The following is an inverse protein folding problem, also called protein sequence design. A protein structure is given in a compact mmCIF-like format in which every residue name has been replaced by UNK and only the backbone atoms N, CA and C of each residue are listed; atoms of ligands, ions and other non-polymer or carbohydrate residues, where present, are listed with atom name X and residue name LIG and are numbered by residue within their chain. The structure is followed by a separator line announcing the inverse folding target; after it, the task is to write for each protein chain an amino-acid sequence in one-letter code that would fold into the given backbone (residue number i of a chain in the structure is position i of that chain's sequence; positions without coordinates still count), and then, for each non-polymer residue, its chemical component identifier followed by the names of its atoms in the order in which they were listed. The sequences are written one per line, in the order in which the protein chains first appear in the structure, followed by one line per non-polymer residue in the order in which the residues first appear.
data_IF_071970626834
#
_entry.id   IF_071970626834
#
_cell.length_a   1.000
_cell.length_b   1.000
_cell.length_c   1.000
_cell.angle_alpha   90.00
_cell.angle_beta   90.00
_cell.angle_gamma   90.00
#
_symmetry.space_group_name_H-M   'P 1'
#
loop_
_entity.id
_entity.type
_entity.pdbx_description
1 polymer ?
#
# COMPACT_ATOMS: atom_id res chain seq x y z
N UNK A 1 6.23 -0.84 -24.33
CA UNK A 1 7.14 0.26 -23.92
C UNK A 1 8.04 -0.36 -22.96
N UNK A 2 8.94 0.43 -23.27
CA UNK A 2 10.20 0.02 -22.16
C UNK A 2 10.77 1.40 -21.32
N UNK A 3 10.61 0.87 -20.21
CA UNK A 3 11.22 2.57 -19.10
C UNK A 3 12.42 1.73 -18.14
N UNK A 4 13.11 2.99 -18.17
CA UNK A 4 14.68 2.49 -16.96
C UNK A 4 14.31 3.48 -16.33
N UNK A 5 15.14 3.14 -15.00
CA UNK A 5 15.57 4.11 -14.23
C UNK A 5 16.56 3.41 -13.53
N UNK A 6 17.37 4.94 -12.31
CA UNK A 6 18.52 4.16 -11.91
C UNK A 6 18.63 4.37 -10.62
N UNK A 7 18.85 3.02 -10.08
CA UNK A 7 18.55 2.97 -8.52
C UNK A 7 19.93 3.98 -7.76
N UNK A 8 19.45 4.46 -6.49
CA UNK A 8 20.40 5.04 -5.67
C UNK A 8 21.60 4.15 -5.45
N UNK A 9 21.79 3.14 -5.56
CA UNK A 9 23.10 1.89 -5.94
C UNK A 9 24.09 2.30 -6.95
N UNK A 10 23.29 2.95 -8.41
CA UNK A 10 23.63 3.45 -9.63
C UNK A 10 23.40 1.86 -10.73
N UNK A 11 22.87 0.55 -10.08
CA UNK A 11 22.62 -0.54 -10.88
C UNK A 11 21.10 0.49 -11.47
N UNK A 12 20.69 -0.45 -12.73
CA UNK A 12 19.55 0.27 -13.19
C UNK A 12 18.33 -1.03 -13.17
N UNK A 13 17.36 -0.03 -12.86
CA UNK A 13 15.90 -1.12 -12.88
C UNK A 13 15.62 -0.82 -14.41
N UNK A 14 14.69 -1.64 -14.88
CA UNK A 14 13.97 -1.82 -16.33
C UNK A 14 12.67 -2.58 -16.28
N UNK A 15 11.12 -1.59 -16.59
CA UNK A 15 10.10 -2.04 -16.87
C UNK A 15 9.45 -1.83 -17.63
N UNK A 16 8.88 -2.86 -18.46
CA UNK A 16 8.41 -2.94 -19.67
C UNK A 16 6.73 -3.21 -19.54
N UNK A 17 6.03 -2.75 -20.12
CA UNK A 17 4.47 -2.61 -20.26
C UNK A 17 3.95 -3.11 -21.83
N UNK A 18 3.11 -3.53 -22.03
CA UNK A 18 2.42 -3.23 -23.33
C UNK A 18 1.04 -2.52 -22.95
N UNK A 19 0.94 -1.47 -23.93
CA UNK A 19 -0.34 -0.72 -23.59
C UNK A 19 -1.04 -1.10 -24.43
N UNK A 20 -2.46 -0.91 -24.12
CA UNK A 20 -3.97 -1.53 -25.22
C UNK A 20 -4.81 -0.15 -25.06
N UNK A 21 -5.22 0.43 -26.34
CA UNK A 21 -6.01 1.19 -26.20
C UNK A 21 -7.59 0.90 -27.16
N UNK A 22 -8.69 0.79 -25.92
CA UNK A 22 -10.20 0.61 -26.91
C UNK A 22 -10.64 1.61 -26.89
N UNK A 23 -10.49 1.98 -28.25
CA UNK A 23 -11.33 3.25 -28.45
C UNK A 23 -13.42 3.18 -28.11
N UNK A 24 -13.92 1.55 -28.21
CA UNK A 24 -14.97 1.29 -27.34
C UNK A 24 -15.68 1.38 -26.19
N UNK A 25 -14.42 1.27 -25.69
CA UNK A 25 -14.88 1.60 -23.72
C UNK A 25 -14.25 2.93 -23.28
N UNK A 26 -13.24 3.04 -24.38
CA UNK A 26 -12.70 4.35 -23.72
C UNK A 26 -11.13 3.86 -22.74
N UNK A 27 -11.10 2.88 -22.97
CA UNK A 27 -9.73 2.36 -21.32
C UNK A 27 -8.82 2.39 -21.85
N UNK A 28 -7.53 2.69 -21.25
CA UNK A 28 -6.17 2.49 -21.17
C UNK A 28 -5.63 1.31 -20.51
N UNK A 29 -5.58 0.10 -20.92
CA UNK A 29 -4.56 -1.03 -20.27
C UNK A 29 -3.14 -1.17 -20.42
N UNK A 30 -2.68 -0.95 -19.61
CA UNK A 30 -1.35 -1.44 -19.30
C UNK A 30 -0.94 -2.84 -18.25
N UNK A 31 -0.19 -3.73 -19.57
CA UNK A 31 -0.07 -5.13 -18.85
C UNK A 31 1.41 -5.10 -18.85
N UNK A 32 1.93 -5.27 -17.25
CA UNK A 32 3.51 -5.16 -17.07
C UNK A 32 4.01 -7.05 -17.04
N UNK A 33 5.15 -6.94 -17.58
CA UNK A 33 6.04 -8.44 -17.65
C UNK A 33 5.96 -8.92 -16.21
N UNK A 34 5.94 -8.72 -14.80
CA UNK A 34 5.62 -8.87 -13.66
C UNK A 34 3.81 -9.27 -13.77
N UNK A 35 3.05 -9.18 -14.58
CA UNK A 35 1.94 -9.85 -14.29
C UNK A 35 1.16 -8.69 -13.97
N UNK A 36 1.24 -7.26 -13.25
CA UNK A 36 0.40 -6.12 -12.46
C UNK A 36 0.08 -6.00 -14.22
N UNK A 37 -1.55 -5.17 -13.77
CA UNK A 37 -2.13 -4.49 -14.86
C UNK A 37 -2.62 -3.22 -14.17
N UNK A 38 -2.58 -2.24 -15.36
CA UNK A 38 -3.83 -1.10 -14.50
C UNK A 38 -5.00 -0.62 -15.55
N UNK A 39 -5.78 -0.38 -15.78
CA UNK A 39 -6.48 -0.34 -16.18
C UNK A 39 -7.20 1.66 -16.33
N UNK A 40 -6.74 2.60 -16.93
CA UNK A 40 -7.55 3.77 -16.90
C UNK A 40 -8.86 3.63 -17.41
N UNK A 41 -10.04 3.93 -17.33
CA UNK A 41 -11.41 4.71 -17.95
C UNK A 41 -12.11 5.71 -17.78
N UNK A 42 -12.96 6.06 -18.17
CA UNK A 42 -13.92 7.06 -17.67
C UNK A 42 -13.12 8.11 -16.36
N UNK A 43 -14.18 7.29 -15.46
CA UNK A 43 -14.51 7.39 -14.59
C UNK A 43 -13.69 6.69 -13.17
N UNK A 44 -12.77 5.86 -13.82
CA UNK A 44 -11.94 4.80 -13.03
C UNK A 44 -10.79 4.82 -13.04
N UNK A 45 -9.79 3.96 -11.77
CA UNK A 45 -8.56 3.54 -12.27
C UNK A 45 -9.09 2.04 -11.57
N UNK A 46 -8.48 0.66 -12.26
CA UNK A 46 -8.30 -0.19 -12.17
C UNK A 46 -6.80 -0.86 -11.76
N UNK A 47 -6.86 -1.26 -10.78
CA UNK A 47 -5.34 -1.93 -10.23
C UNK A 47 -5.35 -3.56 -9.89
N UNK A 48 -4.35 -4.25 -10.58
CA UNK A 48 -4.46 -5.62 -10.20
C UNK A 48 -3.18 -6.05 -10.00
N UNK A 49 -3.04 -7.11 -8.65
CA UNK A 49 -1.69 -7.86 -8.42
C UNK A 49 -1.59 -8.74 -9.29
N UNK A 50 -1.25 -9.02 -10.75
CA UNK A 50 -1.28 -9.92 -11.45
C UNK A 50 -2.87 -10.88 -11.00
N UNK A 51 -2.26 -11.96 -10.40
CA UNK A 51 -3.80 -13.15 -10.36
C UNK A 51 -3.99 -12.77 -8.99
N UNK A 52 -3.86 -12.01 -8.30
CA UNK A 52 -4.57 -11.49 -6.96
C UNK A 52 -5.47 -10.61 -6.82
N UNK A 53 -5.43 -9.80 -5.67
CA UNK A 53 -6.53 -8.85 -5.36
C UNK A 53 -6.54 -8.13 -6.92
N UNK A 54 -7.81 -7.23 -7.11
CA UNK A 54 -8.25 -6.34 -7.98
C UNK A 54 -8.72 -5.24 -7.02
N UNK A 55 -8.10 -3.89 -7.46
CA UNK A 55 -8.78 -2.71 -6.68
C UNK A 55 -9.15 -1.75 -7.74
N UNK A 56 -10.57 -1.20 -7.84
CA UNK A 56 -10.42 -0.14 -8.43
C UNK A 56 -11.08 0.90 -7.59
N UNK A 57 -10.73 2.74 -8.23
CA UNK A 57 -10.91 3.64 -7.81
C UNK A 57 -11.54 4.72 -8.84
N UNK A 58 -12.54 5.02 -8.13
CA UNK A 58 -13.47 6.00 -9.09
C UNK A 58 -13.38 7.23 -8.69
N UNK A 59 -13.60 8.31 -9.65
CA UNK A 59 -13.23 9.35 -9.46
C UNK A 59 -14.22 10.18 -8.47
N UNK A 60 -15.27 9.65 -8.30
CA UNK A 60 -16.21 10.39 -7.16
C UNK A 60 -15.45 9.30 -5.29
N UNK A 61 -14.70 8.99 -5.28
CA UNK A 61 -13.83 8.99 -4.33
C UNK A 61 -14.19 7.21 -3.92
N UNK A 62 -15.13 7.10 -4.75
CA UNK A 62 -15.56 5.08 -4.01
C UNK A 62 -14.41 4.68 -4.82
N UNK A 63 -14.26 3.29 -3.83
CA UNK A 63 -13.33 2.13 -4.00
C UNK A 63 -14.21 0.91 -3.56
N UNK A 64 -13.20 0.22 -4.70
CA UNK A 64 -13.75 -1.51 -4.89
C UNK A 64 -12.68 -2.04 -4.19
N UNK A 65 -12.71 -3.67 -3.97
CA UNK A 65 -11.50 -4.66 -4.30
C UNK A 65 -12.05 -6.08 -3.95
N UNK A 66 -11.52 -6.61 -4.98
CA UNK A 66 -12.23 -8.03 -5.70
C UNK A 66 -11.10 -8.98 -5.42
N UNK A 67 -11.55 -10.21 -4.85
CA UNK A 67 -10.69 -11.66 -5.31
C UNK A 67 -10.64 -12.05 -6.64
N UNK A 68 -9.98 -12.54 -7.21
CA UNK A 68 -9.54 -13.18 -8.17
C UNK A 68 -11.24 -14.38 -8.60
N UNK A 69 -11.53 -14.75 -7.80
CA UNK A 69 -12.83 -15.37 -7.71
C UNK A 69 -14.15 -14.66 -7.94
N UNK A 70 -13.72 -12.82 -8.57
CA UNK A 70 -15.15 -12.37 -8.25
C UNK A 70 -16.01 -11.92 -7.17
N UNK A 71 -15.16 -12.49 -5.87
CA UNK A 71 -15.96 -12.28 -4.72
C UNK A 71 -15.03 -11.29 -3.87
N UNK A 72 -16.08 -10.29 -3.51
CA UNK A 72 -16.03 -8.72 -2.60
C UNK A 72 -15.14 -9.03 -1.79
N UNK A 73 -13.59 -7.97 -1.76
CA UNK A 73 -12.73 -8.00 -0.33
C UNK A 73 -13.56 -6.49 0.56
N UNK A 74 -13.64 -5.50 -0.02
CA UNK A 74 -14.74 -4.47 0.22
C UNK A 74 -15.35 -3.80 -0.71
N UNK A 75 -16.64 -3.13 -0.97
CA UNK A 75 -17.17 -2.41 -1.54
C UNK A 75 -17.24 -0.73 -0.94
N UNK A 76 -17.72 0.10 -1.80
CA UNK A 76 -18.04 1.79 -1.49
C UNK A 76 -19.75 1.74 -2.18
N UNK A 77 -20.48 2.65 -1.09
CA UNK A 77 -21.52 2.99 -2.11
C UNK A 77 -21.64 4.24 -1.14
N UNK A 78 -22.49 4.87 -2.01
CA UNK A 78 -22.53 6.56 -1.41
C UNK A 78 -24.22 5.74 -0.14
N UNK A 79 -24.05 6.88 0.26
CA UNK A 79 -25.41 7.02 1.44
C UNK A 79 -25.51 7.83 1.99
N UNK A 80 -26.62 8.95 2.43
CA UNK A 80 -26.88 9.82 3.00
C UNK A 80 -27.10 9.73 4.90
N UNK A 81 -26.22 10.47 5.42
CA UNK A 81 -26.33 10.44 6.67
C UNK A 81 -27.04 11.38 7.48
N UNK A 82 -28.11 11.65 8.61
CA UNK A 82 -28.46 12.62 8.79
C UNK A 82 -27.69 13.24 10.01
N UNK A 83 -27.21 14.14 10.22
CA UNK A 83 -26.41 15.03 10.83
C UNK A 83 -27.63 15.35 12.66
N UNK A 84 -26.92 15.54 13.21
CA UNK A 84 -27.60 15.93 14.32
C UNK A 84 -28.29 17.17 13.83
N UNK A 85 -28.24 18.10 13.45
CA UNK A 85 -28.77 19.30 12.65
C UNK A 85 -29.69 19.11 11.99
N UNK A 86 -29.82 17.81 11.08
CA UNK A 86 -30.96 17.38 10.89
C UNK A 86 -30.58 17.35 9.05
N UNK A 87 -29.39 17.92 8.47
CA UNK A 87 -29.21 17.91 7.52
C UNK A 87 -28.46 17.21 6.90
N UNK A 88 -28.87 16.62 5.36
CA UNK A 88 -28.42 15.40 5.06
C UNK A 88 -26.68 15.59 4.25
N UNK A 89 -25.95 14.67 4.97
CA UNK A 89 -24.60 14.56 4.85
C UNK A 89 -24.25 13.22 3.69
N UNK A 90 -23.26 13.48 2.99
CA UNK A 90 -23.49 12.73 1.75
C UNK A 90 -21.85 11.80 1.86
N UNK A 91 -22.28 10.51 2.82
CA UNK A 91 -20.98 9.63 3.45
C UNK A 91 -20.88 8.80 2.29
N UNK A 92 -19.46 8.17 2.26
CA UNK A 92 -19.29 6.91 1.34
C UNK A 92 -19.51 5.88 2.78
N UNK A 93 -20.32 4.87 2.46
CA UNK A 93 -20.15 3.63 3.04
C UNK A 93 -19.30 2.39 2.75
N UNK A 94 -18.43 1.96 3.38
CA UNK A 94 -17.13 0.83 3.20
C UNK A 94 -18.14 -0.54 3.95
N UNK A 95 -18.16 -1.87 2.92
CA UNK A 95 -18.49 -2.80 3.19
C UNK A 95 -17.42 -3.37 2.81
N UNK A 96 -16.70 -4.52 4.32
CA UNK A 96 -15.71 -5.13 4.18
C UNK A 96 -16.54 -6.58 4.55
N UNK A 97 -15.82 -7.20 3.48
CA UNK A 97 -16.37 -8.84 3.55
C UNK A 97 -15.18 -10.13 3.71
N UNK A 98 -14.26 -9.32 3.46
CA UNK A 98 -13.09 -10.40 3.38
C UNK A 98 -11.96 -9.68 4.55
N UNK A 99 -11.58 -10.13 5.52
CA UNK A 99 -10.10 -9.78 5.90
C UNK A 99 -8.67 -10.61 6.10
N UNK A 100 -7.83 -10.20 6.36
CA UNK A 100 -6.74 -11.31 6.32
C UNK A 100 -6.01 -11.89 7.64
N UNK A 101 -5.27 -12.91 7.62
CA UNK A 101 -5.14 -13.70 8.92
C UNK A 101 -4.25 -15.09 8.43
N UNK A 102 -2.86 -14.52 8.72
CA UNK A 102 -1.65 -15.30 8.50
C UNK A 102 -1.78 -15.70 7.00
N UNK A 103 -2.00 -14.19 6.10
CA UNK A 103 -1.51 -14.33 4.88
C UNK A 103 -2.87 -15.11 4.15
N UNK A 104 -3.70 -15.17 4.68
CA UNK A 104 -5.15 -15.87 4.03
C UNK A 104 -6.16 -15.23 4.10
N UNK A 105 -6.96 -15.36 3.14
CA UNK A 105 -8.37 -14.28 3.01
C UNK A 105 -9.35 -14.96 3.86
N UNK A 106 -10.13 -14.52 4.88
CA UNK A 106 -11.29 -15.19 5.92
C UNK A 106 -12.02 -14.56 5.87
N UNK A 107 -13.21 -15.14 4.74
CA UNK A 107 -14.74 -14.08 4.74
C UNK A 107 -15.18 -14.16 6.46
N UNK A 108 -15.67 -12.64 6.93
CA UNK A 108 -16.49 -11.91 7.61
C UNK A 108 -17.91 -12.88 7.69
N UNK A 109 -18.24 -13.08 8.68
CA UNK A 109 -19.60 -13.75 8.96
C UNK A 109 -20.67 -12.82 8.91
N UNK A 110 -20.40 -11.75 9.51
CA UNK A 110 -21.00 -10.41 9.36
C UNK A 110 -19.59 -9.47 8.48
N UNK A 111 -20.33 -9.21 7.30
CA UNK A 111 -19.46 -7.55 6.66
C UNK A 111 -19.42 -6.84 7.57
N UNK A 112 -18.17 -6.17 7.91
CA UNK A 112 -18.17 -4.91 8.54
C UNK A 112 -18.32 -3.76 7.97
N UNK A 113 -19.30 -2.96 8.53
CA UNK A 113 -19.69 -1.64 7.72
C UNK A 113 -19.04 0.06 7.96
N UNK A 114 -17.56 0.44 7.46
CA UNK A 114 -17.13 0.92 8.22
C UNK A 114 -18.20 2.71 7.51
N UNK A 115 -17.76 3.98 7.75
CA UNK A 115 -18.44 5.25 7.20
C UNK A 115 -17.36 6.51 7.25
N UNK A 116 -17.36 6.59 5.96
CA UNK A 116 -16.11 7.88 5.58
C UNK A 116 -17.27 9.13 5.03
N UNK A 117 -16.67 10.20 5.68
CA UNK A 117 -17.00 11.21 5.20
C UNK A 117 -16.30 12.19 3.66
N UNK A 118 -16.72 12.22 3.00
CA UNK A 118 -16.48 12.95 1.67
C UNK A 118 -16.14 14.42 1.75
N UNK A 119 -15.09 14.69 1.01
CA UNK A 119 -14.70 16.14 1.06
C UNK A 119 -13.46 15.88 0.07
N UNK A 120 -12.97 17.27 0.06
CA UNK A 120 -11.76 17.07 -0.96
C UNK A 120 -10.68 18.23 -0.17
N UNK A 121 -9.40 17.74 -0.43
CA UNK A 121 -8.58 18.61 0.37
C UNK A 121 -7.18 19.11 -0.84
N UNK A 122 -6.80 20.20 -0.83
CA UNK A 122 -5.86 21.38 -1.88
C UNK A 122 -6.77 20.70 -3.25
N UNK A 123 -8.50 20.41 -3.20
CA UNK A 123 -9.24 20.37 -4.38
C UNK A 123 -9.30 18.86 -4.53
N UNK A 124 -8.32 17.78 -4.08
CA UNK A 124 -8.25 16.07 -4.85
C UNK A 124 -9.63 15.53 -3.90
N UNK A 125 -9.88 14.92 -4.26
CA UNK A 125 -11.42 13.83 -3.83
C UNK A 125 -10.86 13.29 -2.48
N UNK A 126 -11.26 13.30 -1.66
CA UNK A 126 -11.17 12.69 -0.16
C UNK A 126 -12.23 11.78 -0.14
N UNK A 127 -11.81 10.95 1.15
CA UNK A 127 -12.63 9.86 2.09
C UNK A 127 -12.32 9.95 3.32
N UNK A 128 -12.83 10.71 4.61
CA UNK A 128 -11.70 10.69 5.91
C UNK A 128 -12.74 9.62 6.45
N UNK A 129 -11.98 8.33 7.22
CA UNK A 129 -12.64 7.34 7.57
C UNK A 129 -13.22 8.35 8.98
N UNK A 130 -14.30 7.48 9.14
CA UNK A 130 -15.19 8.18 11.01
C UNK A 130 -15.14 7.38 11.44
N UNK A 131 -14.49 7.11 12.31
CA UNK A 131 -13.92 6.08 13.62
C UNK A 131 -15.52 6.09 14.44
N UNK A 132 -15.97 5.25 15.16
CA UNK A 132 -16.70 5.13 16.27
C UNK A 132 -15.72 5.05 17.08
N UNK A 133 -16.58 6.12 18.33
CA UNK A 133 -15.78 5.66 19.74
C UNK A 133 -14.99 4.59 19.94
N UNK A 134 -14.02 4.56 20.66
CA UNK A 134 -13.84 2.67 21.00
C UNK A 134 -14.66 2.32 22.64
N UNK A 135 -14.61 1.55 23.06
CA UNK A 135 -15.60 1.17 24.31
C UNK A 135 -14.44 1.22 24.85
N UNK A 136 -14.74 1.43 26.57
CA UNK A 136 -13.82 1.97 27.57
C UNK A 136 -12.54 0.27 27.48
N UNK A 137 -13.14 -0.71 27.18
CA UNK A 137 -12.40 -2.11 27.60
C UNK A 137 -10.67 -2.23 25.84
N UNK A 138 -11.45 -1.19 25.24
CA UNK A 138 -9.93 -0.91 24.13
C UNK A 138 -9.01 -0.01 24.35
N UNK A 139 -8.85 0.83 25.18
CA UNK A 139 -8.63 2.04 25.75
C UNK A 139 -7.98 0.82 26.76
N UNK A 140 -8.29 0.52 28.09
CA UNK A 140 -7.57 -0.48 29.06
C UNK A 140 -6.68 -1.39 28.78
N UNK A 141 -6.93 -2.01 27.84
CA UNK A 141 -6.00 -2.42 27.14
C UNK A 141 -4.87 -2.37 26.60
N UNK A 142 -4.60 -0.76 25.88
CA UNK A 142 -3.32 -0.10 25.24
C UNK A 142 -2.87 0.68 26.57
N UNK A 143 -3.83 0.98 27.42
CA UNK A 143 -2.72 1.80 28.59
C UNK A 143 -2.13 1.38 29.70
N UNK A 144 -2.28 -0.13 29.68
CA UNK A 144 -2.17 -0.59 30.78
C UNK A 144 -1.05 -1.99 30.65
N UNK A 145 0.19 -1.58 31.15
CA UNK A 145 0.95 -3.52 30.86
C UNK A 145 0.31 -4.50 31.07
N UNK A 146 0.86 -5.94 29.89
CA UNK A 146 0.14 -6.94 30.00
C UNK A 146 0.52 -7.65 31.37
N UNK A 147 -0.71 -8.31 31.79
CA UNK A 147 -0.06 -9.13 33.42
C UNK A 147 0.28 -10.26 33.03
N UNK A 148 0.40 -10.86 31.59
CA UNK A 148 1.17 -11.95 31.24
C UNK A 148 1.73 -11.50 30.31
N UNK A 149 3.08 -11.18 29.59
CA UNK A 149 3.75 -11.10 28.52
C UNK A 149 3.19 -11.71 27.18
N UNK A 150 2.57 -11.28 26.23
CA UNK A 150 2.23 -11.61 25.07
C UNK A 150 2.98 -12.38 24.21
N UNK A 151 3.09 -13.56 23.74
CA UNK A 151 3.95 -13.94 22.79
C UNK A 151 4.15 -13.21 21.43
N UNK A 152 5.39 -12.76 20.57
CA UNK A 152 4.90 -12.41 19.54
C UNK A 152 4.44 -13.64 18.47
N UNK A 153 4.66 -14.97 18.75
CA UNK A 153 4.17 -15.58 17.61
C UNK A 153 2.69 -15.82 17.86
N UNK A 154 1.58 -15.18 18.73
CA UNK A 154 -0.02 -14.85 19.38
C UNK A 154 -0.44 -14.21 17.49
N UNK A 155 0.35 -13.39 17.42
CA UNK A 155 -0.48 -12.98 16.31
C UNK A 155 0.07 -12.95 14.37
N UNK A 156 0.95 -14.47 14.81
CA UNK A 156 1.23 -14.81 13.21
C UNK A 156 2.60 -14.95 13.41
N UNK A 157 3.28 -15.21 12.26
CA UNK A 157 4.97 -15.15 12.07
C UNK A 157 5.45 -13.75 11.41
N UNK A 158 5.45 -13.12 12.48
CA UNK A 158 6.10 -11.67 12.14
C UNK A 158 7.17 -11.40 11.11
N UNK A 159 7.85 -12.12 11.48
CA UNK A 159 9.25 -12.97 10.98
C UNK A 159 9.44 -12.78 9.43
N UNK A 160 7.95 -13.59 8.95
CA UNK A 160 7.58 -13.63 7.29
C UNK A 160 7.42 -12.49 6.76
N UNK A 161 7.23 -11.13 7.60
CA UNK A 161 6.76 -10.42 6.77
C UNK A 161 7.31 -9.16 6.94
N UNK A 162 8.34 -9.06 8.02
CA UNK A 162 9.06 -8.15 8.38
C UNK A 162 10.68 -8.51 9.23
N UNK A 163 11.81 -7.91 8.76
CA UNK A 163 12.64 -8.00 9.70
C UNK A 163 13.25 -6.72 10.47
N UNK A 164 12.56 -6.79 11.62
CA UNK A 164 13.01 -5.70 12.82
C UNK A 164 14.58 -5.93 13.08
N UNK A 165 15.34 -5.06 13.50
CA UNK A 165 16.73 -5.00 14.11
C UNK A 165 16.94 -6.07 15.43
N UNK A 166 15.40 -5.92 16.33
CA UNK A 166 15.19 -6.58 17.30
C UNK A 166 14.00 -6.68 17.79
N UNK A 167 13.43 -8.09 17.00
CA UNK A 167 11.88 -8.60 17.21
C UNK A 167 11.87 -9.15 18.96
N UNK A 168 11.34 -8.10 19.73
CA UNK A 168 10.90 -8.87 20.71
C UNK A 168 10.06 -10.70 21.09
N UNK A 169 11.06 -11.14 22.03
CA UNK A 169 9.83 -12.32 22.18
C UNK A 169 8.79 -12.76 22.53
N UNK A 170 8.39 -11.72 23.57
CA UNK A 170 7.24 -10.94 23.89
C UNK A 170 7.57 -10.11 24.37
N UNK A 171 6.01 -9.29 24.56
CA UNK A 171 5.20 -7.85 24.58
C UNK A 171 4.75 -7.43 26.30
N UNK A 172 5.29 -6.79 26.98
CA UNK A 172 4.49 -6.10 28.45
C UNK A 172 4.04 -4.84 27.81
N UNK A 173 4.16 -3.99 27.05
CA UNK A 173 3.70 -2.55 27.11
C UNK A 173 2.97 -3.01 25.61
N UNK A 174 2.07 -2.69 25.70
CA UNK A 174 0.79 -2.77 24.15
C UNK A 174 1.13 -1.92 23.17
N UNK A 175 1.65 -0.17 23.99
CA UNK A 175 2.18 0.38 22.93
C UNK A 175 3.03 -0.14 21.81
N UNK A 176 4.18 -0.81 22.48
CA UNK A 176 5.09 -1.55 21.80
C UNK A 176 4.83 -2.73 20.68
N UNK A 177 3.92 -3.71 21.30
CA UNK A 177 3.11 -4.68 20.53
C UNK A 177 2.65 -3.79 19.44
N UNK A 178 1.59 -2.91 19.81
CA UNK A 178 0.47 -2.03 18.62
C UNK A 178 1.14 -1.77 17.81
N UNK A 179 2.31 -0.70 17.83
CA UNK A 179 3.56 -0.39 16.98
C UNK A 179 3.97 -1.52 15.78
N UNK A 180 4.65 -2.30 16.70
CA UNK A 180 4.69 -3.31 15.45
C UNK A 180 3.63 -4.42 15.14
N UNK A 181 2.65 -4.47 15.36
CA UNK A 181 1.51 -4.95 14.81
C UNK A 181 1.38 -3.94 13.33
N UNK A 182 1.02 -2.72 13.82
CA UNK A 182 0.72 -1.84 12.94
C UNK A 182 1.93 -2.01 11.51
N UNK A 183 2.75 -2.46 11.68
CA UNK A 183 4.16 -2.50 10.58
C UNK A 183 3.47 -3.40 9.83
N UNK A 184 3.79 -4.47 10.53
CA UNK A 184 3.86 -5.95 10.12
C UNK A 184 2.59 -6.48 9.57
N UNK A 185 1.44 -5.95 9.95
CA UNK A 185 -0.22 -6.56 9.26
C UNK A 185 -0.52 -5.48 8.47
N UNK A 186 0.28 -4.50 7.34
CA UNK A 186 0.53 -3.98 6.36
C UNK A 186 1.16 -4.57 5.82
N UNK A 187 2.43 -5.18 5.80
CA UNK A 187 2.80 -5.92 5.10
C UNK A 187 2.56 -7.45 4.83
N UNK A 188 1.55 -7.95 5.87
CA UNK A 188 0.84 -9.16 5.62
C UNK A 188 -0.42 -8.82 4.72
N UNK A 189 -0.99 -7.83 4.89
CA UNK A 189 -2.12 -7.80 3.84
C UNK A 189 -1.74 -7.43 2.31
N UNK A 190 -0.51 -6.87 1.79
CA UNK A 190 0.16 -7.02 0.78
C UNK A 190 0.35 -8.23 0.28
N UNK A 191 1.19 -8.78 0.99
CA UNK A 191 1.43 -10.39 0.65
C UNK A 191 0.26 -11.50 0.31
N UNK A 192 -0.73 -11.26 1.18
CA UNK A 192 -2.05 -11.65 0.84
C UNK A 192 -2.87 -11.60 -0.62
N UNK A 193 -2.82 -10.14 -0.76
CA UNK A 193 -3.29 -8.95 -1.61
C UNK A 193 -2.47 -9.98 -3.10
N UNK A 194 -1.19 -10.29 -3.01
CA UNK A 194 -0.03 -10.88 -4.07
C UNK A 194 -0.71 -12.55 -4.08
N UNK A 195 -0.81 -13.29 -3.00
CA UNK A 195 -0.82 -14.46 -2.92
C UNK A 195 -1.63 -14.94 -4.04
N UNK A 196 -1.21 -15.89 -5.06
CA UNK A 196 -1.77 -16.81 -6.21
C UNK A 196 -3.06 -17.91 -5.57
N UNK A 197 -4.56 -17.47 -6.27
CA UNK A 197 -5.44 -17.54 -5.59
C UNK A 197 -5.45 -18.65 -6.96
N UNK A 198 -5.91 -20.52 -6.44
CA UNK A 198 -6.08 -21.24 -7.07
C UNK A 198 -4.81 -21.83 -7.95
N UNK A 199 -3.54 -21.88 -7.47
CA UNK A 199 -2.32 -22.76 -8.34
C UNK A 199 -1.89 -21.99 -9.41
N UNK A 200 -2.84 -21.18 -10.12
CA UNK A 200 -2.26 -20.18 -11.55
C UNK A 200 -1.24 -19.15 -10.58
N UNK A 201 0.05 -19.39 -11.66
CA UNK A 201 0.78 -18.56 -11.46
C UNK A 201 0.87 -16.84 -11.32
N UNK A 202 1.07 -16.23 -10.16
CA UNK A 202 0.73 -14.94 -10.29
C UNK A 202 1.01 -14.05 -11.42
N UNK A 203 2.30 -14.29 -12.03
CA UNK A 203 2.14 -13.82 -13.02
C UNK A 203 2.49 -14.73 -14.74
N UNK A 204 1.63 -15.40 -14.29
CA UNK A 204 1.40 -16.75 -15.87
C UNK A 204 0.34 -15.55 -16.30
N UNK A 205 -0.06 -14.93 -16.95
CA UNK A 205 -0.34 -14.45 -18.03
C UNK A 205 -0.02 -14.45 -19.52
N UNK A 206 -0.60 -15.14 -20.30
CA UNK A 206 0.03 -15.03 -22.03
C UNK A 206 0.89 -13.55 -22.52
N UNK A 207 -0.02 -12.32 -21.74
CA UNK A 207 0.34 -11.24 -22.18
C UNK A 207 1.36 -10.96 -21.50
N UNK A 208 2.08 -10.88 -20.02
CA UNK A 208 3.13 -10.77 -19.26
C UNK A 208 4.06 -11.22 -19.82
N UNK A 209 3.59 -12.76 -20.14
CA UNK A 209 5.13 -13.59 -20.95
C UNK A 209 5.28 -13.09 -22.25
N UNK A 210 4.69 -12.21 -22.91
CA UNK A 210 4.87 -11.62 -24.23
C UNK A 210 5.56 -10.59 -23.97
N UNK A 211 5.05 -10.04 -22.78
CA UNK A 211 6.25 -8.52 -22.40
C UNK A 211 7.77 -9.09 -21.92
N UNK A 212 7.58 -9.97 -20.72
CA UNK A 212 8.75 -10.88 -20.80
C UNK A 212 9.95 -11.24 -21.63
N UNK A 213 9.31 -11.58 -22.71
CA UNK A 213 9.85 -12.17 -23.94
C UNK A 213 10.95 -11.06 -24.85
N UNK A 214 9.74 -10.03 -24.70
CA UNK A 214 10.51 -9.01 -25.69
C UNK A 214 11.13 -8.23 -24.63
N UNK A 215 11.43 -8.33 -23.25
CA UNK A 215 12.57 -7.45 -22.49
C UNK A 215 13.69 -8.28 -22.76
N UNK A 216 13.53 -9.66 -22.71
CA UNK A 216 15.02 -10.32 -22.91
C UNK A 216 15.22 -10.30 -24.19
N UNK A 217 14.70 -10.20 -25.23
CA UNK A 217 15.00 -10.07 -26.38
C UNK A 217 16.07 -8.94 -26.64
N UNK A 218 15.18 -7.84 -26.43
CA UNK A 218 15.88 -6.83 -26.24
C UNK A 218 17.40 -6.88 -25.41
N UNK A 219 17.31 -7.49 -24.08
CA UNK A 219 18.62 -7.40 -23.56
C UNK A 219 19.42 -8.61 -24.65
N UNK A 220 19.52 -9.44 -25.44
CA UNK A 220 20.18 -10.04 -25.92
C UNK A 220 20.22 -9.18 -27.16
N UNK A 221 19.71 -8.24 -27.89
CA UNK A 221 20.03 -7.41 -29.47
C UNK A 221 21.05 -6.49 -28.35
N UNK A 222 20.79 -5.96 -26.95
CA UNK A 222 21.88 -4.73 -26.35
C UNK A 222 23.02 -5.56 -26.18
N UNK A 223 23.28 -7.08 -25.64
CA UNK A 223 24.47 -7.54 -25.59
C UNK A 223 25.27 -7.59 -26.55
N UNK A 224 24.72 -8.05 -27.88
CA UNK A 224 25.31 -7.87 -29.18
C UNK A 224 25.69 -6.64 -29.83
N UNK A 225 25.38 -5.77 -29.48
CA UNK A 225 25.56 -4.12 -29.94
C UNK A 225 26.80 -3.53 -29.26
N UNK A 226 26.85 -4.17 -27.84
CA UNK A 226 27.73 -3.66 -27.30
C UNK A 226 29.76 -4.07 -27.36
N UNK A 227 29.44 -5.27 -27.99
CA UNK A 227 30.44 -5.66 -28.68
C UNK A 227 31.19 -5.43 -29.64
N UNK A 228 30.53 -4.05 -30.43
CA UNK A 228 31.19 -3.65 -31.78
C UNK A 228 31.31 -2.03 -31.28
N UNK A 229 31.09 -1.08 -30.35
CA UNK A 229 30.92 0.46 -30.90
C UNK A 229 30.91 0.98 -29.68
N UNK A 230 31.72 2.13 -29.12
CA UNK A 230 32.31 2.90 -28.02
C UNK A 230 30.39 3.68 -27.90
N UNK A 231 30.01 3.85 -26.72
CA UNK A 231 29.64 4.63 -26.08
C UNK A 231 29.24 6.02 -25.92
N UNK A 232 28.27 6.97 -26.67
CA UNK A 232 28.25 8.61 -26.36
C UNK A 232 27.00 9.11 -25.19
N UNK A 233 27.41 9.33 -24.66
CA UNK A 233 26.29 9.88 -23.47
C UNK A 233 25.48 11.15 -23.01
N UNK A 234 25.62 11.82 -24.72
CA UNK A 234 25.03 12.81 -24.59
C UNK A 234 23.28 13.02 -25.61
N UNK A 235 22.47 11.66 -25.30
CA UNK A 235 21.29 11.24 -25.79
C UNK A 235 20.39 11.53 -24.92
N UNK A 236 19.73 12.54 -24.13
CA UNK A 236 18.89 11.98 -23.40
C UNK A 236 17.18 11.60 -23.66
N UNK A 237 16.88 10.53 -23.67
CA UNK A 237 16.04 9.59 -24.06
C UNK A 237 16.35 8.34 -24.70
N UNK A 238 18.06 7.97 -24.56
CA UNK A 238 18.27 6.60 -25.46
C UNK A 238 18.41 6.19 -23.93
N UNK A 239 17.78 4.65 -24.33
CA UNK A 239 18.16 3.63 -23.47
C UNK A 239 19.09 3.12 -23.50
N UNK A 240 20.60 3.79 -22.45
CA UNK A 240 21.59 3.07 -22.71
C UNK A 240 21.40 1.73 -22.14
N UNK A 241 21.71 0.31 -23.01
CA UNK A 241 21.42 -0.71 -23.04
C UNK A 241 22.61 -1.40 -22.79
N UNK A 242 24.00 -0.89 -22.89
CA UNK A 242 25.53 -1.70 -22.53
C UNK A 242 25.79 -1.66 -21.47
N UNK A 243 25.07 -1.63 -19.98
CA UNK A 243 25.42 -2.54 -18.99
C UNK A 243 24.43 -3.49 -18.86
N UNK A 244 25.09 -4.35 -17.81
CA UNK A 244 24.03 -5.70 -17.63
C UNK A 244 23.16 -5.15 -16.67
N UNK A 245 21.92 -4.85 -17.54
CA UNK A 245 20.52 -4.63 -16.60
C UNK A 245 19.73 -5.76 -15.85
N UNK A 246 19.86 -6.36 -14.91
CA UNK A 246 19.14 -7.12 -14.04
C UNK A 246 17.69 -6.92 -14.59
N UNK A 247 17.33 -7.51 -15.23
CA UNK A 247 15.30 -7.87 -15.17
C UNK A 247 14.85 -8.13 -13.98
N UNK A 248 14.63 -7.57 -13.53
CA UNK A 248 13.71 -8.09 -12.48
C UNK A 248 12.65 -8.94 -12.83
N UNK A 249 12.87 -10.13 -12.13
CA UNK A 249 11.85 -10.86 -12.57
C UNK A 249 11.06 -11.17 -11.71
N UNK A 250 9.45 -11.33 -11.98
CA UNK A 250 8.28 -11.89 -11.03
C UNK A 250 9.12 -12.08 -9.66
N UNK A 251 8.54 -10.87 -8.97
CA UNK A 251 9.07 -10.84 -7.29
C UNK A 251 9.25 -12.26 -6.83
N UNK A 252 9.57 -12.78 -6.12
CA UNK A 252 10.37 -13.62 -5.51
C UNK A 252 9.16 -13.37 -4.15
N UNK A 253 8.35 -14.14 -3.65
CA UNK A 253 7.45 -14.17 -2.45
C UNK A 253 8.31 -14.93 -1.32
N UNK A 254 8.56 -13.40 -0.60
CA UNK A 254 8.78 -14.19 0.87
C UNK A 254 10.16 -13.31 1.57
N UNK A 255 10.97 -12.59 0.69
CA UNK A 255 12.22 -11.93 1.88
C UNK A 255 11.36 -10.80 2.86
N UNK A 256 11.64 -10.96 4.01
CA UNK A 256 10.97 -9.97 4.97
C UNK A 256 11.15 -8.59 4.84
N UNK A 257 10.70 -7.71 4.60
CA UNK A 257 10.90 -6.10 4.54
C UNK A 257 12.02 -5.65 5.96
N UNK A 258 12.87 -5.14 6.02
CA UNK A 258 14.23 -4.57 6.50
C UNK A 258 13.42 -3.27 6.90
N UNK A 259 13.08 -2.96 8.49
CA UNK A 259 12.75 -1.97 9.15
C UNK A 259 13.28 -1.81 10.15
N UNK A 260 13.89 -0.79 9.98
CA UNK A 260 14.77 0.23 11.24
C UNK A 260 14.08 0.64 12.47
N UNK A 261 14.98 0.29 13.67
CA UNK A 261 14.51 1.31 15.00
C UNK A 261 13.82 2.43 14.87
N UNK A 262 14.22 3.38 14.46
CA UNK A 262 13.77 4.79 13.89
C UNK A 262 12.35 4.41 13.40
N UNK A 263 12.19 3.98 12.29
CA UNK A 263 10.98 3.66 11.83
C UNK A 263 10.05 2.85 12.89
N UNK A 264 10.24 2.15 13.44
CA UNK A 264 9.62 1.51 14.60
C UNK A 264 8.90 2.18 15.37
N UNK A 265 9.90 3.28 16.28
CA UNK A 265 9.54 4.06 17.09
C UNK A 265 8.66 5.00 16.69
N UNK A 266 9.05 5.61 15.01
CA UNK A 266 7.91 6.62 14.60
C UNK A 266 6.53 5.97 14.48
N UNK A 267 6.48 4.81 14.08
CA UNK A 267 5.00 4.08 13.58
C UNK A 267 4.52 3.78 15.14
N UNK A 268 5.28 3.65 16.31
CA UNK A 268 4.31 3.24 17.65
C UNK A 268 3.75 4.92 17.91
N UNK A 269 4.40 5.98 18.19
CA UNK A 269 3.99 7.48 17.95
C UNK A 269 2.93 7.67 17.02
N UNK A 270 2.88 7.02 16.18
CA UNK A 270 1.69 7.65 15.28
C UNK A 270 0.52 6.70 15.38
N UNK A 271 0.62 5.52 16.16
CA UNK A 271 -0.01 5.14 16.84
C UNK A 271 -0.68 5.19 17.69
N UNK A 272 0.26 5.90 18.75
CA UNK A 272 -0.56 6.69 19.80
C UNK A 272 -1.23 7.68 19.73
N UNK A 273 -0.88 8.15 19.13
CA UNK A 273 -2.23 9.42 18.83
C UNK A 273 -3.44 8.84 18.01
N UNK A 274 -3.15 7.86 17.15
CA UNK A 274 -4.39 7.64 16.25
C UNK A 274 -5.22 6.67 17.05
N UNK A 275 -4.83 6.05 18.20
CA UNK A 275 -5.80 5.82 18.93
C UNK A 275 -6.12 6.57 19.79
N UNK A 276 -5.65 8.10 20.20
CA UNK A 276 -6.04 8.85 20.82
C UNK A 276 -7.52 9.41 19.85
N UNK A 277 -7.40 9.71 18.80
CA UNK A 277 -8.06 9.94 17.77
C UNK A 277 -8.97 9.10 17.66
N UNK A 278 -9.04 7.76 17.80
CA UNK A 278 -9.90 6.82 17.46
C UNK A 278 -11.13 6.81 19.10
N UNK A 279 -10.33 6.55 20.52
CA UNK A 279 -10.66 7.15 21.47
C UNK A 279 -11.76 8.29 21.36
N UNK A 280 -11.54 9.25 20.91
CA UNK A 280 -12.47 10.61 20.56
C UNK A 280 -13.57 10.70 19.49
N UNK A 281 -13.12 9.76 18.39
CA UNK A 281 -14.17 9.21 17.60
C UNK A 281 -13.93 10.06 16.52
N UNK A 282 -12.58 10.69 16.27
CA UNK A 282 -12.09 11.43 15.30
C UNK A 282 -11.83 11.62 14.30
N UNK A 283 -11.61 11.39 12.87
CA UNK A 283 -10.67 11.12 11.85
C UNK A 283 -9.21 11.66 11.78
N UNK A 284 -8.21 10.28 11.31
CA UNK A 284 -7.26 10.56 10.80
C UNK A 284 -7.32 11.40 9.81
N UNK A 285 -6.78 12.79 9.21
CA UNK A 285 -6.85 13.51 8.32
C UNK A 285 -5.50 13.79 7.85
N UNK A 286 -5.30 14.14 6.63
CA UNK A 286 -4.00 14.75 5.96
C UNK A 286 -4.08 16.24 6.35
N UNK A 287 -5.07 17.08 6.29
CA UNK A 287 -5.07 18.51 7.09
C UNK A 287 -4.37 18.35 8.35
N UNK A 288 -5.18 17.25 9.10
CA UNK A 288 -4.64 16.92 10.38
C UNK A 288 -3.01 16.84 10.79
N UNK A 289 -2.64 15.62 9.74
CA UNK A 289 -1.00 15.51 9.46
C UNK A 289 -0.07 16.57 9.02
N UNK A 290 -0.48 17.08 8.66
CA UNK A 290 0.37 18.58 8.12
C UNK A 290 0.40 19.65 8.80
N UNK A 291 -0.55 19.69 9.65
CA UNK A 291 -0.73 20.90 10.80
C UNK A 291 -0.07 20.35 11.60
N UNK A 292 0.42 19.19 12.20
CA UNK A 292 1.42 18.62 13.09
C UNK A 292 2.96 19.33 13.26
N UNK A 293 3.00 19.89 14.18
CA UNK A 293 4.50 20.22 14.29
C UNK A 293 6.09 19.12 13.37
N UNK A 294 5.87 18.04 13.83
CA UNK A 294 6.26 16.65 13.16
C UNK A 294 5.60 16.23 11.87
N UNK A 295 5.00 16.92 11.22
CA UNK A 295 4.44 16.72 10.02
C UNK A 295 5.61 16.08 8.94
N UNK A 296 6.41 16.58 9.03
CA UNK A 296 7.77 16.12 8.04
C UNK A 296 8.19 14.85 8.25
N UNK A 297 8.20 14.35 9.55
CA UNK A 297 8.56 13.12 10.02
C UNK A 297 7.50 12.03 9.97
N UNK A 298 6.43 12.28 9.32
CA UNK A 298 5.30 11.05 9.27
C UNK A 298 5.56 10.33 8.36
N UNK A 299 5.02 9.13 8.07
CA UNK A 299 5.07 7.77 7.51
C UNK A 299 3.90 7.32 7.30
N UNK A 300 3.69 7.24 5.83
CA UNK A 300 2.30 6.58 5.47
C UNK A 300 2.69 5.00 4.80
N UNK A 301 1.81 4.19 5.35
CA UNK A 301 1.80 2.84 4.61
C UNK A 301 0.45 2.87 3.67
N UNK A 302 0.79 2.36 2.39
CA UNK A 302 0.21 2.27 1.37
C UNK A 302 -0.95 1.13 1.83
N UNK A 303 -1.76 1.49 1.43
CA UNK A 303 -3.32 0.80 1.88
C UNK A 303 -3.53 -0.33 0.38
N UNK A 304 -3.27 0.04 -0.54
CA UNK A 304 -3.32 -0.39 -2.14
C UNK A 304 -1.84 -0.06 -3.18
N UNK A 305 -1.99 -1.27 -3.60
CA UNK A 305 -0.71 -1.19 -4.79
C UNK A 305 -1.00 -0.03 -5.51
N UNK A 306 0.03 0.70 -5.72
CA UNK A 306 -0.07 2.43 -6.13
C UNK A 306 0.71 2.41 -7.81
N UNK A 307 0.92 2.52 -8.78
CA UNK A 307 1.94 2.80 -9.83
C UNK A 307 2.61 4.26 -10.16
N UNK A 308 3.34 4.89 -9.80
CA UNK A 308 3.74 6.03 -9.41
C UNK A 308 5.30 6.32 -10.81
N UNK A 309 5.57 7.43 -10.74
CA UNK A 309 6.97 7.43 -11.99
C UNK A 309 8.03 8.18 -11.16
N UNK A 310 9.22 7.42 -10.84
CA UNK A 310 10.13 8.01 -9.98
C UNK A 310 10.79 9.19 -10.97
N UNK A 311 10.95 10.15 -9.82
CA UNK A 311 11.34 11.40 -10.15
C UNK A 311 13.29 11.62 -10.98
N UNK A 312 14.19 10.57 -9.97
CA UNK A 312 15.31 10.60 -10.90
C UNK A 312 15.59 9.89 -11.60
N UNK A 313 14.87 9.00 -12.15
CA UNK A 313 14.70 8.28 -13.64
C UNK A 313 13.38 8.19 -14.37
N UNK A 314 12.70 8.65 -13.77
CA UNK A 314 11.61 8.52 -14.96
C UNK A 314 11.28 7.54 -15.49
N UNK A 315 11.34 6.44 -14.55
CA UNK A 315 10.76 5.17 -14.71
C UNK A 315 9.47 4.98 -13.69
N UNK A 316 8.81 3.72 -14.39
CA UNK A 316 7.55 3.17 -13.64
C UNK A 316 8.30 2.30 -12.42
N UNK A 317 7.77 2.27 -11.24
CA UNK A 317 7.95 1.89 -9.98
C UNK A 317 6.13 1.69 -9.36
N UNK A 318 6.13 0.30 -8.80
CA UNK A 318 4.74 0.13 -8.02
C UNK A 318 5.41 -0.02 -6.35
N UNK A 319 4.27 1.11 -5.90
CA UNK A 319 4.31 0.95 -4.56
C UNK A 319 3.35 -0.04 -4.26
N UNK A 320 3.73 -1.41 -3.54
CA UNK A 320 2.93 -2.32 -2.96
C UNK A 320 2.47 -2.20 -1.78
N UNK A 321 1.06 -2.79 -1.39
CA UNK A 321 0.60 -2.49 0.36
C UNK A 321 1.66 -2.78 1.09
N UNK A 322 1.78 -1.95 2.03
CA UNK A 322 2.42 -2.37 3.51
C UNK A 322 4.02 -1.49 3.34
N UNK A 323 4.31 -1.06 1.92
CA UNK A 323 5.27 0.13 1.94
C UNK A 323 5.27 0.93 2.67
N UNK A 324 6.29 1.69 3.47
CA UNK A 324 6.39 2.70 4.37
C UNK A 324 7.01 3.74 3.88
N UNK A 325 6.71 5.18 3.00
CA UNK A 325 6.85 6.00 2.23
C UNK A 325 6.40 6.96 3.38
N UNK A 326 7.79 8.60 3.40
CA UNK A 326 7.64 9.44 4.17
C UNK A 326 7.57 10.68 2.97
N UNK A 327 7.19 12.01 3.52
CA UNK A 327 7.64 12.99 2.68
C UNK A 327 9.08 13.52 2.37
N UNK A 328 9.22 13.61 1.16
CA UNK A 328 10.54 14.15 0.81
C UNK A 328 10.53 15.83 0.47
N UNK A 329 9.34 16.47 0.55
CA UNK A 329 8.81 17.62 0.82
C UNK A 329 7.44 17.37 1.50
N UNK A 330 7.33 18.59 2.12
CA UNK A 330 5.53 18.93 2.33
C UNK A 330 4.72 19.67 1.24
N UNK A 331 3.49 18.72 0.61
CA UNK A 331 2.75 18.94 -0.17
C UNK A 331 2.40 20.79 -0.38
N UNK A 332 2.42 21.53 -1.42
CA UNK A 332 1.89 22.48 -1.88
C UNK A 332 0.69 22.55 -1.92
N UNK A 333 -0.34 23.75 -1.76
CA UNK A 333 -1.99 23.80 -2.02
C UNK A 333 -2.38 23.56 -3.43
N UNK A 334 -0.97 23.31 -4.35
CA UNK A 334 -1.47 23.82 -5.85
C UNK A 334 -1.30 22.30 -6.75
N UNK A 335 -0.37 21.67 -6.50
CA UNK A 335 -0.23 19.88 -7.15
C UNK A 335 -1.19 19.11 -6.98
N UNK A 336 -1.99 18.67 -6.36
CA UNK A 336 -3.14 17.94 -6.01
C UNK A 336 -2.24 16.26 -5.53
N UNK A 337 -0.64 16.35 -5.66
CA UNK A 337 0.20 15.26 -5.01
C UNK A 337 1.23 15.93 -4.00
N UNK A 338 1.07 14.70 -3.42
CA UNK A 338 2.84 14.83 -2.78
C UNK A 338 4.20 14.52 -3.27
N UNK A 339 5.44 14.65 -2.81
CA UNK A 339 5.99 13.98 -3.44
C UNK A 339 7.07 13.04 -2.17
N UNK A 340 7.26 11.92 -1.97
CA UNK A 340 7.45 10.89 -1.55
C UNK A 340 8.21 10.43 -1.38
N UNK A 341 9.28 9.91 -0.43
CA UNK A 341 10.41 9.42 -0.27
C UNK A 341 10.18 7.52 -0.19
N UNK A 342 10.41 6.90 -0.36
CA UNK A 342 10.08 5.35 -0.16
C UNK A 342 11.26 5.13 1.37
N UNK A 343 10.64 5.07 2.17
CA UNK A 343 11.64 4.49 3.53
C UNK A 343 11.55 2.84 3.77
N UNK A 344 10.50 2.52 3.35
CA UNK A 344 11.03 1.03 3.46
C UNK A 344 10.04 0.22 2.82
N UNK A 345 10.38 -1.11 1.36
CA UNK A 345 9.73 -1.85 0.74
C UNK A 345 10.15 -2.97 0.90
N UNK A 346 9.03 -4.29 0.21
CA UNK A 346 9.24 -4.99 -0.30
C UNK A 346 10.03 -5.24 -2.06
N UNK A 347 9.91 -6.39 -1.88
CA UNK A 347 10.42 -7.08 -3.68
C UNK A 347 9.56 -6.80 -3.87
N UNK A 348 10.23 -6.47 -5.49
CA UNK A 348 8.85 -5.88 -6.31
C UNK A 348 8.48 -4.42 -6.20
N UNK A 349 8.57 -3.62 -5.49
CA UNK A 349 8.31 -2.41 -4.82
C UNK A 349 9.08 -0.90 -5.65
N UNK A 350 9.09 -0.03 -5.29
CA UNK A 350 9.64 1.66 -5.09
C UNK A 350 11.06 0.82 -4.61
N UNK A 351 12.25 1.59 -5.24
CA UNK A 351 13.55 1.15 -4.44
C UNK A 351 13.63 2.23 -2.99
N UNK A 352 14.00 1.48 -1.79
CA UNK A 352 13.83 2.67 -0.93
C UNK A 352 14.77 3.85 -0.73
N UNK A 353 14.95 4.79 -0.74
CA UNK A 353 14.92 6.50 -1.12
C UNK A 353 14.62 7.00 -2.49
N UNK A 354 13.75 6.05 -3.22
CA UNK A 354 13.42 6.73 -4.59
C UNK A 354 12.26 7.57 -4.15
N UNK A 355 12.05 8.73 -5.10
CA UNK A 355 11.08 10.15 -4.67
C UNK A 355 10.24 10.06 -5.74
N UNK A 356 8.88 9.79 -5.30
CA UNK A 356 7.81 9.63 -6.02
C UNK A 356 6.22 10.23 -5.72
N UNK A 357 5.60 10.73 -6.96
CA UNK A 357 4.76 11.63 -6.42
C UNK A 357 3.67 10.80 -6.25
N UNK A 358 2.72 10.74 -5.03
CA UNK A 358 1.91 10.36 -4.57
C UNK A 358 0.26 11.01 -4.49
N UNK A 359 -0.97 10.98 -4.95
CA UNK A 359 -1.61 11.74 -4.78
C UNK A 359 -2.50 11.88 -3.68
N UNK A 360 -2.97 13.11 -3.11
CA UNK A 360 -3.17 13.86 -1.70
C UNK A 360 -4.63 12.62 -1.60
N UNK A 361 -5.60 11.96 -2.87
CA UNK A 361 -6.33 11.56 -2.60
C UNK A 361 -6.13 9.50 -1.91
N UNK A 362 -4.79 9.34 -2.27
CA UNK A 362 -3.85 8.01 -2.09
C UNK A 362 -3.34 8.29 -0.27
N UNK A 363 -2.87 9.18 -0.17
CA UNK A 363 -2.28 9.50 1.20
C UNK A 363 -3.15 9.56 1.93
N UNK A 364 -4.71 10.11 1.49
CA UNK A 364 -5.51 9.93 2.85
C UNK A 364 -6.34 8.31 2.77
N UNK A 365 -6.10 7.67 1.83
CA UNK A 365 -6.55 6.26 1.95
C UNK A 365 -5.56 5.86 2.78
N UNK A 366 -4.16 5.83 2.43
CA UNK A 366 -3.33 5.35 3.67
C UNK A 366 -3.64 5.60 4.90
N UNK A 367 -4.17 6.74 5.15
CA UNK A 367 -4.59 7.51 6.63
C UNK A 367 -5.50 6.51 7.35
N UNK A 368 -6.75 6.34 6.17
CA UNK A 368 -7.82 5.38 6.33
C UNK A 368 -7.36 4.01 6.62
N UNK A 369 -6.68 3.70 5.94
CA UNK A 369 -6.06 2.34 6.22
C UNK A 369 -5.30 1.90 7.17
N UNK A 370 -4.88 3.16 8.22
CA UNK A 370 -3.87 2.95 9.35
C UNK A 370 -4.46 3.04 10.57
N UNK A 371 -6.12 3.87 10.46
CA UNK A 371 -6.47 4.04 11.37
C UNK A 371 -7.67 2.90 11.44
N UNK A 372 -7.85 2.43 10.55
CA UNK A 372 -8.65 0.95 10.50
C UNK A 372 -7.97 -0.29 10.83
N UNK A 373 -6.83 -0.40 10.71
CA UNK A 373 -5.48 -1.61 10.80
C UNK A 373 -5.74 -1.21 12.37
N UNK A 374 -5.41 -0.12 13.07
CA UNK A 374 -4.87 0.14 14.72
C UNK A 374 -6.12 -0.35 15.14
N UNK A 375 -7.60 -0.25 14.58
CA UNK A 375 -8.83 -0.26 15.46
C UNK A 375 -8.95 -1.68 15.23
N UNK A 376 -8.39 -2.53 14.22
CA UNK A 376 -8.27 -3.54 13.57
C UNK A 376 -7.69 -4.98 14.71
N UNK A 377 -6.45 -3.81 15.01
CA UNK A 377 -5.35 -4.69 15.67
C UNK A 377 -5.80 -4.35 17.60
N UNK A 378 -6.23 -3.59 18.21
CA UNK A 378 -6.56 -3.42 19.30
C UNK A 378 -7.99 -4.62 19.52
N UNK A 379 -8.76 -4.84 18.54
CA UNK A 379 -9.62 -6.05 18.27
C UNK A 379 -9.27 -7.44 18.32
N UNK A 380 -7.70 -7.43 17.72
CA UNK A 380 -6.99 -8.44 18.43
C UNK A 380 -6.33 -8.87 19.36
N UNK A 381 -5.82 -7.92 19.77
CA UNK A 381 -5.32 -8.10 21.17
C UNK A 381 -6.06 -8.08 22.25
N UNK A 382 -7.66 -7.51 22.18
CA UNK A 382 -8.56 -7.66 23.12
C UNK A 382 -8.98 -9.36 23.24
N UNK A 383 -9.17 -9.30 22.19
CA UNK A 383 -9.73 -11.16 21.92
C UNK A 383 -8.53 -12.15 22.64
N UNK A 384 -7.39 -11.82 22.02
CA UNK A 384 -6.45 -12.61 22.74
C UNK A 384 -5.89 -12.57 24.05
N UNK A 385 -5.94 -11.24 24.90
CA UNK A 385 -6.34 -11.54 26.31
C UNK A 385 -7.31 -12.29 27.19
N UNK A 386 -8.57 -11.43 26.37
CA UNK A 386 -9.88 -12.64 26.96
C UNK A 386 -9.87 -13.93 26.92
N UNK A 387 -9.75 -14.47 25.67
CA UNK A 387 -9.56 -15.93 25.47
C UNK A 387 -7.85 -16.41 26.34
N UNK A 388 -7.28 -16.20 26.36
CA UNK A 388 -5.97 -16.90 26.44
C UNK A 388 -5.59 -17.48 25.01
N UNK A 389 -6.45 -17.74 23.98
CA UNK A 389 -6.38 -17.96 22.94
C UNK A 389 -5.72 -17.56 21.98
N UNK A 390 -4.60 -17.25 21.56
CA UNK A 390 -4.13 -16.60 20.03
C UNK A 390 -3.23 -17.32 19.21
#
# INVERSE_FOLDING_TARGET
MITQSLRPDGSRRVVGYRQIEDGRTGTTTRIYGDGRRVVWGRDFEQRSIGNGVDFVTRQDGRREATLPDGRPVYRDRFTTFKDLSGEPRRMIERTRYTRWWKGRPVYETRPVVRYYDAGFFYGAPVAYYRPRPLPPAYIAIYVVPFPVPLPAVAFGMVDEWVAFASTPRAYTDPAVLMGDMQIWSGFEEGRAYSAPWSGTSLYGSPQAASVRSAMVQMQQQAASQTEGSPFNPQQPGSLDLGSPFGYEGAPSPGAAVSVSEEVRLRVREQVRSTVALLQAGTPLTLGGVLAAPDAAAYLFQTAQPLVVSELSGGGECFLNTGDLIGFYSLPDEASGFAMMTVVASGPGSCSPRSVVPVSLSDLQEMLNGFAERAEDNLQRVLSCTASGSC
#
